data_IF_516542015411
#
_entry.id   IF_516542015411
#
_cell.length_a   1.000
_cell.length_b   1.000
_cell.length_c   1.000
_cell.angle_alpha   90.00
_cell.angle_beta   90.00
_cell.angle_gamma   90.00
#
_symmetry.space_group_name_H-M   'P 1'
#
loop_
_entity.id
_entity.type
_entity.pdbx_description
1 polymer ?
#
# COMPACT_ATOMS: atom_id res chain seq x y z
N UNK A 1 -5.63 15.42 -12.69
CA UNK A 1 -4.70 14.98 -11.16
C UNK A 1 -4.28 13.66 -11.71
N UNK A 2 -2.40 14.21 -11.83
CA UNK A 2 -1.53 13.20 -11.80
C UNK A 2 -1.31 12.49 -10.51
N UNK A 3 -1.78 11.54 -10.12
CA UNK A 3 -2.20 10.91 -8.91
C UNK A 3 -0.96 9.94 -8.88
N UNK A 4 0.32 9.89 -9.50
CA UNK A 4 0.80 9.08 -9.71
C UNK A 4 2.71 9.45 -9.63
N UNK A 5 3.70 9.21 -8.23
CA UNK A 5 4.51 9.49 -8.36
C UNK A 5 5.22 8.14 -8.68
N UNK A 6 5.87 7.90 -9.79
CA UNK A 6 6.81 6.96 -10.46
C UNK A 6 7.12 6.24 -9.52
N UNK A 7 5.90 4.70 -9.64
CA UNK A 7 6.52 4.09 -7.89
C UNK A 7 7.89 3.27 -8.56
N UNK A 8 8.63 2.91 -7.36
CA UNK A 8 10.59 2.51 -7.60
C UNK A 8 10.16 0.94 -7.97
N UNK A 9 11.63 1.15 -8.72
CA UNK A 9 11.43 -0.85 -9.26
C UNK A 9 10.91 -1.97 -7.90
N UNK A 10 10.07 -2.29 -8.80
CA UNK A 10 9.52 -3.23 -7.82
C UNK A 10 10.73 -4.45 -7.05
N UNK A 11 11.57 -4.30 -7.85
CA UNK A 11 12.57 -5.13 -7.30
C UNK A 11 13.40 -4.66 -6.65
N UNK A 12 13.46 -3.56 -6.16
CA UNK A 12 14.01 -2.82 -4.94
C UNK A 12 13.05 -2.46 -3.95
N UNK A 13 11.89 -2.86 -4.19
CA UNK A 13 10.63 -2.45 -3.24
C UNK A 13 10.87 -3.85 -2.28
N UNK A 14 11.07 -4.90 -3.00
CA UNK A 14 10.83 -6.45 -2.49
C UNK A 14 12.31 -6.69 -1.52
N UNK A 15 13.19 -6.30 -2.16
CA UNK A 15 14.56 -6.37 -1.76
C UNK A 15 14.46 -5.86 -0.31
N UNK A 16 13.95 -4.57 -0.15
CA UNK A 16 14.08 -3.61 1.12
C UNK A 16 13.15 -4.50 1.90
N UNK A 17 11.80 -4.87 1.78
CA UNK A 17 11.10 -6.08 2.32
C UNK A 17 11.57 -7.44 2.96
N UNK A 18 12.92 -7.63 2.28
CA UNK A 18 13.39 -8.90 2.24
C UNK A 18 12.84 -10.46 1.80
N UNK A 19 11.66 -10.27 0.73
CA UNK A 19 11.07 -11.12 0.18
C UNK A 19 11.60 -11.68 -0.70
N UNK A 20 11.54 -12.87 -1.32
CA UNK A 20 11.32 -13.59 -2.55
C UNK A 20 10.43 -13.56 -3.47
N UNK A 21 10.74 -13.78 -4.69
CA UNK A 21 9.62 -13.28 -5.72
C UNK A 21 8.32 -13.88 -5.62
N UNK A 22 7.96 -15.11 -5.23
CA UNK A 22 7.33 -15.78 -4.97
C UNK A 22 6.10 -15.16 -3.96
N UNK A 23 6.71 -14.82 -2.98
CA UNK A 23 5.93 -14.26 -1.41
C UNK A 23 5.40 -12.72 -1.91
N UNK A 24 6.21 -11.70 -2.37
CA UNK A 24 6.35 -10.74 -3.14
C UNK A 24 4.73 -10.53 -3.91
N UNK A 25 5.38 -11.44 -5.27
CA UNK A 25 4.16 -11.13 -6.23
C UNK A 25 3.21 -12.30 -6.07
N UNK A 26 3.19 -12.77 -5.39
CA UNK A 26 2.01 -13.75 -4.92
C UNK A 26 1.22 -12.74 -3.55
N UNK A 27 1.31 -12.24 -3.02
CA UNK A 27 0.23 -11.15 -2.37
C UNK A 27 -0.71 -10.57 -3.40
N UNK A 28 -0.23 -10.04 -4.40
CA UNK A 28 -0.88 -9.40 -5.78
C UNK A 28 -1.58 -10.20 -6.44
N UNK A 29 -1.82 -11.08 -6.47
CA UNK A 29 -2.43 -12.37 -7.66
C UNK A 29 -1.46 -12.18 -8.67
N UNK A 30 0.09 -11.86 -8.61
CA UNK A 30 1.10 -12.23 -9.65
C UNK A 30 1.73 -12.98 -9.42
N UNK A 31 2.17 -14.22 -10.96
CA UNK A 31 2.90 -15.83 -10.82
C UNK A 31 3.89 -15.33 -10.95
N UNK A 32 5.45 -15.90 -10.11
CA UNK A 32 6.32 -15.55 -10.04
C UNK A 32 7.05 -15.30 -11.08
N UNK A 33 6.57 -16.10 -12.53
CA UNK A 33 7.04 -15.81 -13.82
C UNK A 33 7.22 -14.55 -14.47
N UNK A 34 5.41 -13.93 -13.87
CA UNK A 34 5.04 -13.15 -14.34
C UNK A 34 5.75 -11.89 -13.76
N UNK A 35 6.04 -11.87 -12.30
CA UNK A 35 6.52 -10.77 -11.24
C UNK A 35 8.33 -10.90 -11.55
N UNK A 36 8.92 -11.47 -12.54
CA UNK A 36 10.37 -11.60 -13.23
C UNK A 36 10.58 -11.04 -13.75
N UNK A 37 9.31 -11.24 -14.67
CA UNK A 37 9.45 -10.11 -16.27
C UNK A 37 9.42 -8.27 -15.47
N UNK A 38 8.40 -8.35 -14.91
CA UNK A 38 8.37 -6.95 -14.29
C UNK A 38 9.66 -6.67 -13.45
N UNK A 39 10.47 -7.30 -12.63
CA UNK A 39 11.37 -6.84 -11.94
C UNK A 39 12.51 -6.84 -13.48
N UNK A 40 12.19 -7.18 -14.43
CA UNK A 40 13.72 -7.53 -15.51
C UNK A 40 13.22 -6.12 -16.29
N UNK A 41 12.74 -5.33 -16.02
CA UNK A 41 12.20 -4.21 -17.16
C UNK A 41 10.87 -4.02 -17.76
N UNK A 42 9.83 -5.30 -17.69
CA UNK A 42 8.61 -5.46 -18.96
C UNK A 42 8.06 -4.37 -18.31
N UNK A 43 7.61 -3.62 -18.64
CA UNK A 43 6.26 -2.70 -18.30
C UNK A 43 5.15 -3.32 -17.71
N UNK A 44 4.52 -2.97 -16.90
CA UNK A 44 3.81 -3.20 -15.65
C UNK A 44 2.27 -2.97 -15.66
N UNK A 45 1.37 -3.31 -16.13
CA UNK A 45 -0.27 -3.06 -16.31
C UNK A 45 -0.61 -1.95 -15.10
N UNK A 46 -1.66 -1.38 -15.63
CA UNK A 46 -2.07 -0.45 -14.67
C UNK A 46 -2.36 -1.33 -13.20
N UNK A 47 -3.36 -2.51 -13.47
CA UNK A 47 -4.22 -2.90 -12.24
C UNK A 47 -3.28 -3.36 -11.08
N UNK A 48 -1.66 -3.97 -12.12
CA UNK A 48 -1.03 -4.71 -11.19
C UNK A 48 -0.22 -3.60 -10.30
N UNK A 49 0.34 -2.69 -10.95
CA UNK A 49 0.81 -1.18 -10.37
C UNK A 49 0.52 -0.67 -9.24
N UNK A 50 -1.07 -0.56 -9.41
CA UNK A 50 -1.77 -0.29 -8.13
C UNK A 50 -2.08 -1.07 -6.81
N UNK A 51 -1.94 -2.30 -7.88
CA UNK A 51 -2.23 -3.25 -6.44
C UNK A 51 -0.28 -3.41 -5.80
N UNK A 52 0.20 -3.31 -6.32
CA UNK A 52 1.84 -3.24 -5.90
C UNK A 52 2.02 -2.17 -4.76
N UNK A 53 1.49 -0.92 -5.09
CA UNK A 53 1.31 -0.19 -4.37
C UNK A 53 0.34 0.04 -2.79
N UNK A 54 -0.75 -0.43 -3.08
CA UNK A 54 -1.50 -0.65 -1.86
C UNK A 54 -0.88 -1.38 -1.47
N UNK A 55 0.00 -2.69 -1.51
CA UNK A 55 -0.08 -3.79 -0.44
C UNK A 55 1.58 -3.69 -0.03
N UNK A 56 2.32 -3.64 -0.90
CA UNK A 56 4.01 -3.63 -0.77
C UNK A 56 4.76 -1.69 -0.52
N UNK A 57 3.91 -0.76 -0.60
CA UNK A 57 4.15 0.35 -0.53
C UNK A 57 3.45 1.15 0.66
N UNK A 58 1.86 0.94 0.70
CA UNK A 58 0.67 1.55 1.85
C UNK A 58 0.46 0.39 2.97
N UNK A 59 1.07 -0.99 2.64
CA UNK A 59 1.14 -2.01 3.54
C UNK A 59 -0.39 -2.22 3.57
N UNK A 60 -1.34 -2.17 3.05
CA UNK A 60 -2.30 -2.40 3.40
C UNK A 60 -3.07 -3.87 2.54
N UNK A 61 -3.34 -4.61 3.66
CA UNK A 61 -3.70 -5.84 3.54
C UNK A 61 -4.90 -6.16 2.96
N UNK A 62 -5.39 -6.26 1.36
CA UNK A 62 -6.22 -6.65 0.87
C UNK A 62 -7.59 -7.45 1.46
N UNK A 63 -6.91 -8.26 1.92
CA UNK A 63 -8.31 -9.22 2.84
C UNK A 63 -9.11 -8.50 3.88
N UNK A 64 -8.42 -7.31 4.93
CA UNK A 64 -9.21 -6.49 5.86
C UNK A 64 -10.14 -5.60 5.12
N UNK A 65 -9.50 -5.19 3.86
CA UNK A 65 -10.56 -3.78 2.89
C UNK A 65 -11.46 -4.19 3.22
N UNK A 66 -12.70 -3.28 3.79
CA UNK A 66 -14.35 -3.36 3.36
C UNK A 66 -15.09 -2.66 2.82
N UNK A 67 -16.35 -2.53 1.94
CA UNK A 67 -16.66 -1.40 1.43
C UNK A 67 -17.57 0.07 2.29
N UNK A 68 -17.73 -1.06 3.52
CA UNK A 68 -18.22 0.18 4.36
C UNK A 68 -17.20 0.59 5.05
N UNK A 69 -16.09 0.97 4.89
CA UNK A 69 -14.66 1.31 6.18
C UNK A 69 -14.49 2.14 4.80
N UNK A 70 -15.09 2.13 3.07
CA UNK A 70 -14.78 3.96 2.59
C UNK A 70 -16.50 4.59 3.04
N UNK A 71 -17.06 3.68 2.63
CA UNK A 71 -18.24 4.64 3.20
C UNK A 71 -18.74 5.39 4.34
N UNK A 72 -18.06 4.89 5.32
CA UNK A 72 -17.99 5.71 6.62
C UNK A 72 -17.14 6.65 6.52
N UNK A 73 -15.71 6.36 5.61
CA UNK A 73 -14.84 7.59 5.34
C UNK A 73 -15.14 8.91 4.73
N UNK A 74 -15.99 8.24 3.60
CA UNK A 74 -16.78 9.40 2.71
C UNK A 74 -17.53 10.24 3.71
N UNK A 75 -18.96 9.57 4.40
CA UNK A 75 -19.39 10.19 5.03
C UNK A 75 -19.10 11.42 6.42
N UNK A 76 -17.99 10.71 6.87
CA UNK A 76 -17.09 11.49 7.69
C UNK A 76 -16.76 12.52 7.34
N UNK A 77 -16.06 12.52 5.82
CA UNK A 77 -15.21 14.05 4.97
C UNK A 77 -16.77 14.67 4.81
N UNK A 78 -17.97 14.22 4.67
CA UNK A 78 -18.98 15.00 4.01
C UNK A 78 -19.74 16.01 5.28
N UNK A 79 -20.04 15.04 6.21
CA UNK A 79 -20.94 15.38 7.45
C UNK A 79 -20.19 16.32 8.58
N UNK A 80 -18.46 15.45 8.76
CA UNK A 80 -18.23 16.09 10.16
C UNK A 80 -16.58 15.87 9.88
N UNK A 81 -15.93 16.93 8.61
CA UNK A 81 -14.39 16.98 8.27
C UNK A 81 -13.55 17.20 9.06
N UNK A 82 -14.29 17.75 10.69
CA UNK A 82 -13.27 18.37 12.07
C UNK A 82 -13.13 17.35 12.66
N UNK A 83 -13.80 15.91 12.49
CA UNK A 83 -13.54 15.10 13.36
C UNK A 83 -12.44 13.64 12.41
N UNK A 84 -13.17 13.94 11.02
CA UNK A 84 -12.14 13.70 10.03
C UNK A 84 -10.48 13.71 10.07
N UNK A 85 -10.49 15.26 10.47
CA UNK A 85 -8.83 15.70 10.70
C UNK A 85 -8.36 15.46 11.97
N UNK A 86 -9.07 15.18 13.15
CA UNK A 86 -8.34 15.08 14.21
C UNK A 86 -8.21 13.54 14.36
N UNK A 87 -9.14 12.49 14.23
CA UNK A 87 -8.89 11.32 13.69
C UNK A 87 -7.63 11.09 12.94
N UNK A 88 -7.45 11.71 11.88
CA UNK A 88 -6.56 11.50 10.93
C UNK A 88 -5.03 12.06 11.91
N UNK A 89 -4.95 12.78 12.43
CA UNK A 89 -3.88 13.13 13.40
C UNK A 89 -3.67 12.58 14.47
N UNK A 90 -4.75 12.13 15.17
CA UNK A 90 -4.37 11.07 16.08
C UNK A 90 -3.75 9.42 15.43
N UNK A 91 -4.23 9.20 14.32
CA UNK A 91 -3.65 8.10 13.70
C UNK A 91 -2.43 8.11 13.77
N UNK A 92 -1.86 9.26 12.89
CA UNK A 92 -0.48 9.87 12.55
C UNK A 92 0.23 9.45 13.62
N UNK A 93 -0.08 10.51 15.01
CA UNK A 93 0.89 10.34 15.70
C UNK A 93 0.72 8.81 17.02
N UNK A 94 0.11 8.23 16.61
CA UNK A 94 0.24 6.10 16.74
C UNK A 94 1.08 5.81 15.53
N UNK A 95 0.49 5.55 14.80
CA UNK A 95 2.46 5.42 13.93
C UNK A 95 3.31 5.83 14.16
N UNK A 96 3.84 7.47 14.69
CA UNK A 96 5.36 7.42 14.90
C UNK A 96 5.49 6.52 16.38
N UNK A 97 4.46 6.85 17.54
CA UNK A 97 4.75 5.78 18.20
C UNK A 97 5.54 4.36 18.41
N UNK A 98 4.72 3.75 17.58
CA UNK A 98 4.78 2.10 17.29
C UNK A 98 6.46 2.46 16.48
N UNK A 99 6.95 3.00 15.88
CA UNK A 99 8.00 3.08 14.68
C UNK A 99 8.99 3.32 16.04
N UNK A 100 8.76 4.31 16.66
CA UNK A 100 9.63 4.32 17.73
C UNK A 100 9.92 3.49 18.92
N UNK A 101 9.07 2.60 19.12
CA UNK A 101 9.00 1.88 19.95
C UNK A 101 9.79 0.05 19.79
N UNK A 102 9.63 -0.03 18.46
CA UNK A 102 10.26 -1.13 17.28
C UNK A 102 11.91 -1.02 17.25
N UNK A 103 12.53 0.66 17.55
CA UNK A 103 13.90 1.04 17.31
C UNK A 103 14.69 0.68 18.66
N UNK A 104 13.94 0.36 19.53
CA UNK A 104 14.43 0.04 21.40
C UNK A 104 14.97 -1.42 21.34
#
# INVERSE_FOLDING_TARGET
MQLFSKIPNPREIRRKLGLNQQDFWSKIGVTQSGGSRYESGRNMPKPVRELLRLVHVEHIDLARVKHEDFEIIEYLKQTHPDLYKSLKKAVSAQAKQSDATVQL
#
